data_IF_514760466264
#
_entry.id   IF_514760466264
#
_cell.length_a   1.000
_cell.length_b   1.000
_cell.length_c   1.000
_cell.angle_alpha   90.00
_cell.angle_beta   90.00
_cell.angle_gamma   90.00
#
_symmetry.space_group_name_H-M   'P 1'
#
loop_
_entity.id
_entity.type
_entity.pdbx_description
1 polymer ?
#
# COMPACT_ATOMS: atom_id res chain seq x y z
N UNK A 1 12.43 0.00 3.32
CA UNK A 1 11.20 -0.09 4.34
C UNK A 1 11.99 -1.52 4.92
N UNK A 2 10.36 -1.83 6.34
CA UNK A 2 10.47 -3.18 7.08
C UNK A 2 8.79 -3.20 7.05
N UNK A 3 8.57 -4.32 6.73
CA UNK A 3 7.19 -5.06 7.43
C UNK A 3 6.78 -4.05 8.33
N UNK A 4 5.30 -2.86 8.37
CA UNK A 4 4.80 -3.05 9.15
C UNK A 4 3.35 -3.11 8.92
N UNK A 5 2.19 -4.16 9.75
CA UNK A 5 1.16 -3.94 10.19
C UNK A 5 0.48 -2.65 10.32
N UNK A 6 1.09 -1.94 11.11
CA UNK A 6 0.38 -0.62 11.75
C UNK A 6 0.07 0.26 10.28
N UNK A 7 0.69 0.27 8.93
CA UNK A 7 0.42 0.79 7.94
C UNK A 7 -1.05 0.69 7.59
N UNK A 8 -1.49 -0.60 7.47
CA UNK A 8 -2.75 -0.63 7.11
C UNK A 8 -4.40 0.02 7.81
N UNK A 9 -3.76 -0.12 9.57
CA UNK A 9 -4.61 1.15 10.17
C UNK A 9 -4.57 2.32 9.90
N UNK A 10 -3.48 2.92 9.67
CA UNK A 10 -2.93 4.31 9.66
C UNK A 10 -3.54 4.48 7.82
N UNK A 11 -3.64 3.67 7.34
CA UNK A 11 -4.26 4.15 5.73
C UNK A 11 -5.83 4.53 5.97
N UNK A 12 -6.34 3.71 6.79
CA UNK A 12 -7.90 3.82 7.26
C UNK A 12 -8.07 5.20 7.93
N UNK A 13 -6.89 5.39 8.76
CA UNK A 13 -7.30 6.60 9.54
C UNK A 13 -7.85 8.30 8.72
N UNK A 14 -7.03 8.38 7.20
CA UNK A 14 -7.17 9.27 6.25
C UNK A 14 -7.92 8.57 5.71
N UNK A 15 -8.52 7.67 5.25
CA UNK A 15 -9.48 7.24 4.20
C UNK A 15 -11.05 7.16 5.15
N UNK A 16 -11.15 7.52 6.20
CA UNK A 16 -12.46 7.60 6.84
C UNK A 16 -12.69 9.46 7.22
N UNK A 17 -11.65 9.70 7.30
CA UNK A 17 -11.96 11.21 6.85
C UNK A 17 -12.13 11.74 5.79
N UNK A 18 -11.79 11.55 4.76
CA UNK A 18 -11.79 11.79 3.31
C UNK A 18 -12.57 11.39 2.33
N UNK A 19 -13.58 11.63 1.50
CA UNK A 19 -14.51 10.49 0.54
C UNK A 19 -14.01 10.24 -0.07
N UNK A 20 -12.35 11.35 -1.34
CA UNK A 20 -11.61 10.80 -2.45
C UNK A 20 -10.20 10.21 -2.28
N UNK A 21 -10.07 10.15 -0.72
CA UNK A 21 -8.94 8.83 -0.27
C UNK A 21 -9.31 8.08 -1.18
N UNK A 22 -8.09 7.39 -1.66
CA UNK A 22 -7.56 5.52 -1.76
C UNK A 22 -6.65 5.30 -1.02
N UNK A 23 -7.22 4.26 -0.49
CA UNK A 23 -6.23 3.49 0.25
C UNK A 23 -5.11 2.63 -0.60
N UNK A 24 -3.72 2.57 -0.58
CA UNK A 24 -2.83 2.18 -1.58
C UNK A 24 -1.98 0.92 -0.75
N UNK A 25 -2.32 -0.36 -1.60
CA UNK A 25 -1.56 -1.51 -0.72
C UNK A 25 -0.24 -1.37 -1.66
N UNK A 26 1.25 -1.66 -1.37
CA UNK A 26 1.83 -2.26 -2.56
C UNK A 26 3.10 -2.95 -1.68
N UNK A 27 4.01 -3.55 -2.72
CA UNK A 27 5.25 -4.06 -2.87
C UNK A 27 6.26 -2.85 -2.82
N UNK A 28 6.92 -2.36 -1.45
CA UNK A 28 7.77 -1.43 -1.52
C UNK A 28 9.02 -2.08 -1.19
N UNK A 29 10.03 -1.75 -1.56
CA UNK A 29 11.87 -2.37 -1.83
C UNK A 29 11.96 -1.71 -0.37
N UNK A 30 12.22 -3.09 0.27
CA UNK A 30 12.85 -3.48 1.92
C UNK A 30 13.77 -4.92 1.99
N UNK A 31 14.68 -4.13 3.35
CA UNK A 31 15.81 -5.00 3.40
C UNK A 31 16.24 -5.72 2.45
N UNK A 32 16.40 -6.98 2.10
CA UNK A 32 17.01 -7.32 0.66
C UNK A 32 15.91 -7.43 -0.54
N UNK A 33 14.79 -6.89 -0.44
CA UNK A 33 13.52 -7.42 -1.34
C UNK A 33 12.55 -6.41 -1.19
N UNK A 34 11.18 -6.79 -1.06
CA UNK A 34 10.13 -5.90 -0.99
C UNK A 34 9.39 -6.61 -0.12
N UNK A 35 8.37 -5.99 0.71
CA UNK A 35 7.69 -5.63 2.40
C UNK A 35 6.60 -5.16 1.54
N UNK A 36 5.14 -5.63 1.64
CA UNK A 36 4.22 -4.88 1.71
C UNK A 36 4.01 -4.05 2.76
N UNK A 37 3.10 -2.77 2.41
CA UNK A 37 3.24 -2.20 2.71
C UNK A 37 1.37 -1.27 2.28
N UNK A 38 1.12 -0.14 3.40
CA UNK A 38 -0.38 0.59 2.80
C UNK A 38 -0.12 2.34 3.47
N UNK A 39 -0.77 3.07 2.57
CA UNK A 39 -0.78 4.26 2.43
C UNK A 39 -2.08 4.47 2.02
N UNK A 40 -2.44 6.24 2.14
CA UNK A 40 -3.38 6.74 1.55
C UNK A 40 -3.10 7.98 0.62
N UNK A 41 -3.76 8.30 -0.66
CA UNK A 41 -3.86 8.99 -1.21
C UNK A 41 -5.12 9.84 -1.51
N UNK A 42 -4.91 11.39 -1.34
CA UNK A 42 -5.81 12.37 -1.86
C UNK A 42 -5.31 13.05 -2.95
N UNK A 43 -5.80 13.02 -4.61
CA UNK A 43 -5.71 13.42 -5.87
C UNK A 43 -3.98 13.62 -5.72
N UNK A 44 -3.02 14.23 -5.81
CA UNK A 44 -1.75 13.96 -6.40
C UNK A 44 -0.72 14.36 -4.33
N UNK A 45 -1.16 14.00 -3.79
CA UNK A 45 -0.98 14.08 -1.72
C UNK A 45 -0.41 12.38 -1.49
N UNK A 46 0.26 11.75 -1.16
CA UNK A 46 0.40 10.88 -0.37
C UNK A 46 0.29 11.09 1.10
N UNK A 47 -0.26 10.46 1.97
CA UNK A 47 -0.08 10.45 3.42
C UNK A 47 -0.09 9.03 3.88
N UNK A 48 1.26 8.83 4.12
CA UNK A 48 1.69 8.02 4.98
C UNK A 48 2.21 8.43 6.26
N UNK A 49 1.22 7.94 7.55
CA UNK A 49 1.31 8.63 8.91
C UNK A 49 2.16 7.62 9.29
N UNK A 50 2.74 6.22 8.67
CA UNK A 50 4.35 5.78 8.85
C UNK A 50 5.36 5.82 8.82
N UNK A 51 5.75 7.19 8.20
CA UNK A 51 6.57 7.70 8.00
C UNK A 51 7.18 9.29 8.20
N UNK A 52 5.87 9.91 8.16
CA UNK A 52 5.60 11.22 7.66
C UNK A 52 4.41 11.87 8.56
N UNK A 53 4.34 13.09 9.20
CA UNK A 53 3.07 13.26 9.69
C UNK A 53 2.64 14.52 8.52
N UNK A 54 3.43 14.85 7.61
CA UNK A 54 2.98 15.64 6.82
C UNK A 54 2.90 15.02 5.25
N UNK A 55 2.08 15.13 4.43
CA UNK A 55 1.59 14.87 3.03
C UNK A 55 3.09 15.11 2.52
N UNK A 56 3.23 14.51 1.43
CA UNK A 56 4.47 14.47 0.57
C UNK A 56 3.46 14.23 -0.93
N UNK A 57 3.76 15.20 -1.76
CA UNK A 57 3.57 14.84 -3.89
C UNK A 57 4.30 13.68 -4.08
N UNK A 58 2.91 12.94 -4.96
CA UNK A 58 2.75 11.69 -4.69
C UNK A 58 4.17 11.47 -5.64
N UNK A 59 4.51 11.80 -6.51
CA UNK A 59 6.09 11.65 -7.19
C UNK A 59 6.90 11.33 -6.78
N UNK A 60 7.09 12.61 -5.71
CA UNK A 60 8.37 13.05 -4.41
C UNK A 60 8.48 11.29 -4.07
N UNK A 61 7.11 11.26 -3.11
CA UNK A 61 7.34 9.78 -2.92
C UNK A 61 7.42 8.33 -3.45
N UNK A 62 6.87 8.76 -4.19
CA UNK A 62 7.40 7.23 -5.42
C UNK A 62 8.79 7.52 -5.75
N UNK A 63 9.73 8.11 -6.23
CA UNK A 63 10.80 8.39 -5.87
C UNK A 63 11.71 7.88 -5.05
N UNK A 64 11.50 8.56 -3.53
CA UNK A 64 12.13 8.35 -2.63
C UNK A 64 12.08 7.41 -2.56
N UNK A 65 10.60 6.38 -2.24
CA UNK A 65 10.37 5.20 -1.87
C UNK A 65 10.72 3.96 -3.01
N UNK A 66 10.78 4.20 -3.94
CA UNK A 66 11.20 3.55 -5.06
C UNK A 66 9.63 2.75 -5.76
N UNK A 67 8.72 3.24 -5.38
CA UNK A 67 7.43 2.71 -5.35
C UNK A 67 7.25 2.39 -7.52
N UNK A 68 6.77 1.76 -7.56
CA UNK A 68 6.67 1.34 -9.08
C UNK A 68 5.21 1.20 -9.32
N UNK A 69 4.75 1.49 -10.63
CA UNK A 69 2.93 1.30 -10.34
C UNK A 69 2.20 0.17 -10.40
N UNK A 70 3.33 -1.11 -11.19
CA UNK A 70 2.75 -2.17 -11.47
C UNK A 70 2.95 -3.01 -10.14
N UNK A 71 3.48 -2.62 -9.11
CA UNK A 71 3.68 -3.40 -7.75
C UNK A 71 2.33 -2.23 -6.52
N UNK A 72 1.35 -1.72 -7.07
CA UNK A 72 0.46 -0.94 -6.45
C UNK A 72 -0.91 -1.56 -6.84
N UNK A 73 -1.47 -1.81 -5.73
CA UNK A 73 -3.62 -1.62 -5.49
C UNK A 73 -3.58 -0.47 -5.16
N UNK A 74 -5.24 0.14 -5.89
CA UNK A 74 -5.60 0.80 -5.15
C UNK A 74 -7.29 0.52 -4.75
N UNK A 75 -7.61 1.22 -3.88
CA UNK A 75 -9.09 0.86 -3.39
C UNK A 75 -9.46 2.12 -2.84
N UNK A 76 -10.52 2.60 -3.88
CA UNK A 76 -11.46 3.55 -3.68
C UNK A 76 -12.63 3.20 -2.06
N UNK A 77 -12.42 4.77 -1.55
CA UNK A 77 -13.25 4.58 0.25
C UNK A 77 -14.15 3.40 0.46
N UNK A 78 -14.98 3.41 -1.09
CA UNK A 78 -16.40 2.74 -0.76
C UNK A 78 -16.13 1.01 -0.73
N UNK A 79 -14.62 1.08 -1.56
CA UNK A 79 -14.23 -0.21 -1.85
C UNK A 79 -13.75 -1.02 -0.58
N UNK A 80 -12.73 0.03 -0.56
CA UNK A 80 -12.28 -0.64 0.81
C UNK A 80 -12.68 -0.89 1.93
N UNK A 81 -13.83 0.04 2.42
CA UNK A 81 -14.60 -0.26 3.38
C UNK A 81 -15.55 -1.36 3.32
N UNK A 82 -16.19 -2.04 2.14
CA UNK A 82 -16.54 -3.16 2.22
C UNK A 82 -15.64 -3.99 2.11
N UNK A 83 -14.25 -4.54 1.61
CA UNK A 83 -13.90 -5.38 2.00
C UNK A 83 -13.16 -5.20 3.38
N UNK A 84 -13.04 -4.65 4.13
CA UNK A 84 -12.78 -4.50 5.78
C UNK A 84 -14.27 -5.11 6.18
N UNK A 85 -14.96 -4.67 5.55
CA UNK A 85 -16.36 -5.29 6.57
C UNK A 85 -16.35 -6.91 5.78
N UNK A 86 -15.84 -7.63 4.91
CA UNK A 86 -16.28 -8.60 4.42
C UNK A 86 -15.06 -9.44 4.57
N UNK A 87 -13.79 -8.97 4.80
CA UNK A 87 -12.56 -9.57 5.42
C UNK A 87 -12.44 -9.62 6.83
N UNK A 88 -13.08 -8.94 7.49
CA UNK A 88 -12.31 -8.09 9.14
C UNK A 88 -11.16 -7.83 9.19
N UNK A 89 -10.44 -7.23 8.03
CA UNK A 89 -9.00 -6.97 8.07
C UNK A 89 -8.68 -5.59 7.25
N UNK A 90 -7.86 -4.92 7.78
CA UNK A 90 -7.27 -3.75 7.31
C UNK A 90 -6.41 -4.41 5.71
N UNK A 91 -5.76 -5.03 5.49
CA UNK A 91 -5.50 -5.31 4.62
C UNK A 91 -3.98 -6.55 4.62
N UNK A 92 -3.40 -6.98 3.35
CA UNK A 92 -3.53 -6.72 2.34
C UNK A 92 -4.86 -7.37 1.57
N UNK A 93 -5.68 -6.66 0.59
CA UNK A 93 -6.81 -7.74 0.14
C UNK A 93 -6.64 -8.50 -1.05
N UNK A 94 -5.98 -8.29 -1.88
CA UNK A 94 -5.31 -9.02 -3.34
C UNK A 94 -4.64 -9.95 -2.85
N UNK A 95 -5.09 -10.60 -1.98
CA UNK A 95 -4.10 -12.34 -1.28
C UNK A 95 -3.12 -12.83 -2.52
N UNK A 96 -3.38 -12.66 -3.97
CA UNK A 96 -2.66 -13.53 -4.64
C UNK A 96 -1.48 -12.60 -4.82
N UNK A 97 -1.89 -11.26 -5.33
CA UNK A 97 -0.56 -10.64 -5.51
C UNK A 97 0.19 -10.53 -4.14
N UNK A 98 -0.36 -10.37 -2.78
CA UNK A 98 0.02 -9.52 -1.65
C UNK A 98 0.26 -11.08 -1.01
N UNK A 99 0.71 -12.09 -1.54
CA UNK A 99 1.07 -13.58 -0.80
C UNK A 99 1.76 -13.85 0.22
N UNK A 100 2.66 -12.49 0.35
CA UNK A 100 3.16 -12.43 1.72
C UNK A 100 3.41 -11.58 2.38
N UNK A 101 4.20 -10.94 3.74
CA UNK A 101 4.33 -9.64 4.01
C UNK A 101 5.63 -9.12 3.95
N UNK A 102 6.55 -10.24 3.43
CA UNK A 102 7.83 -10.02 2.85
C UNK A 102 8.20 -10.68 1.73
N UNK A 103 8.96 -10.44 0.94
CA UNK A 103 9.44 -11.27 -0.61
C UNK A 103 10.49 -11.10 -1.21
N UNK A 104 11.63 -11.87 -1.85
CA UNK A 104 12.89 -11.62 -2.62
C UNK A 104 12.27 -11.44 -3.80
N UNK A 105 13.25 -10.33 -4.39
CA UNK A 105 13.50 -9.48 -5.83
C UNK A 105 13.11 -10.61 -6.77
N UNK A 106 13.61 -11.91 -6.49
CA UNK A 106 13.73 -12.28 -7.43
C UNK A 106 11.86 -13.47 -7.97
N UNK A 107 11.69 -13.97 -6.57
CA UNK A 107 10.08 -14.81 -6.52
C UNK A 107 9.08 -13.53 -6.61
N UNK A 108 9.17 -12.24 -6.26
CA UNK A 108 8.44 -11.44 -7.02
C UNK A 108 7.92 -11.31 -8.03
N UNK A 109 9.20 -10.74 -8.79
CA UNK A 109 9.96 -10.88 -10.68
C UNK A 109 9.20 -12.26 -11.19
N UNK A 110 9.13 -13.43 -10.52
CA UNK A 110 8.88 -14.46 -11.14
C UNK A 110 7.12 -14.57 -11.10
N UNK A 111 6.73 -14.18 -10.12
CA UNK A 111 5.31 -14.14 -9.79
C UNK A 111 4.95 -13.18 -10.34
N UNK A 112 5.35 -12.01 -11.06
CA UNK A 112 4.56 -10.92 -12.33
C UNK A 112 4.64 -11.43 -13.52
N UNK A 113 5.96 -12.20 -13.80
CA UNK A 113 5.60 -12.65 -15.39
C UNK A 113 5.00 -13.62 -15.56
N UNK A 114 4.13 -14.60 -14.88
CA UNK A 114 3.26 -15.42 -14.57
C UNK A 114 1.74 -14.97 -14.44
N UNK A 115 1.44 -13.50 -14.40
CA UNK A 115 0.15 -13.09 -14.06
C UNK A 115 -0.42 -12.41 -15.01
#
# INVERSE_FOLDING_TARGET
MRFREQSFAAALEICSENEKAQVVHAWIPGGSGFVVHAWAEIEDAVYDLTQTNDPLVRTEYYEQHNVHEALVRRYDRVEFFTLVAETGSFGPFDRDFFFANEVSADVLQQKIEHT
#
